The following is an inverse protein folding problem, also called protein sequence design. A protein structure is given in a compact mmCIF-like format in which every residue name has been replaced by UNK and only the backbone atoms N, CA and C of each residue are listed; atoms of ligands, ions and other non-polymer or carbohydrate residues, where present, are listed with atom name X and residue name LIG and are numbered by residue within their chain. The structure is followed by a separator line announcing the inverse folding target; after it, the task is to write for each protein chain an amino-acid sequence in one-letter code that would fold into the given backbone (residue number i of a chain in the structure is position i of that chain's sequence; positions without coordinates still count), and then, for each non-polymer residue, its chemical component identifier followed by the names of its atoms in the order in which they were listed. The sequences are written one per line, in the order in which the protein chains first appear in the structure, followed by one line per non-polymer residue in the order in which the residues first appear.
data_IF_628057066635
#
_entry.id   IF_628057066635
#
_cell.length_a   1.000
_cell.length_b   1.000
_cell.length_c   1.000
_cell.angle_alpha   90.00
_cell.angle_beta   90.00
_cell.angle_gamma   90.00
#
_symmetry.space_group_name_H-M   'P 1'
#
loop_
_entity.id
_entity.type
_entity.pdbx_description
1 polymer ?
#
# COMPACT_ATOMS: atom_id res chain seq x y z
N UNK A 1 3.08 -20.04 13.10
CA UNK A 1 3.37 -21.22 12.88
C UNK A 1 2.69 -22.36 13.69
N UNK A 2 2.73 -23.77 13.29
CA UNK A 2 1.67 -24.99 13.34
C UNK A 2 0.07 -24.17 13.38
N UNK A 3 -0.55 -24.31 12.07
CA UNK A 3 -1.60 -24.20 11.99
C UNK A 3 -2.06 -25.99 12.09
N UNK A 4 -3.19 -26.10 13.16
CA UNK A 4 -3.53 -27.90 12.71
C UNK A 4 -3.65 -28.08 11.52
N UNK A 5 -3.66 -29.48 11.38
CA UNK A 5 -3.87 -29.68 10.16
C UNK A 5 -5.18 -29.21 9.69
N UNK A 6 -6.31 -30.14 10.48
CA UNK A 6 -7.29 -29.70 9.97
C UNK A 6 -7.91 -28.15 9.15
N UNK A 7 -7.64 -27.15 9.44
CA UNK A 7 -7.86 -26.23 9.30
C UNK A 7 -6.96 -25.48 8.00
N UNK A 8 -5.70 -26.07 7.78
CA UNK A 8 -4.85 -25.74 6.91
C UNK A 8 -5.04 -26.63 5.44
N UNK A 9 -5.91 -27.82 5.86
CA UNK A 9 -6.45 -28.61 4.80
C UNK A 9 -8.40 -28.46 3.87
N UNK A 10 -8.75 -27.61 5.18
CA UNK A 10 -10.15 -26.82 4.42
C UNK A 10 -9.17 -25.54 3.78
N UNK A 11 -8.12 -24.54 4.10
CA UNK A 11 -7.93 -23.23 3.42
C UNK A 11 -7.14 -23.64 2.17
N UNK A 12 -6.17 -24.54 2.13
CA UNK A 12 -6.05 -25.46 0.73
C UNK A 12 -6.91 -25.75 -0.38
N UNK A 13 -8.49 -25.92 0.43
CA UNK A 13 -9.47 -26.66 -0.47
C UNK A 13 -10.51 -25.44 -1.10
N UNK A 14 -10.17 -24.13 -0.51
CA UNK A 14 -10.77 -23.15 -0.82
C UNK A 14 -10.17 -22.28 -1.67
N UNK A 15 -8.78 -22.77 -1.88
CA UNK A 15 -7.93 -21.90 -3.11
C UNK A 15 -8.26 -21.82 -4.39
N UNK A 16 -8.15 -21.03 -5.34
CA UNK A 16 -8.82 -21.08 -6.74
C UNK A 16 -7.56 -21.96 -7.19
N UNK A 17 -8.28 -22.81 -8.51
CA UNK A 17 -7.40 -23.82 -9.28
C UNK A 17 -6.11 -23.32 -9.60
N UNK A 18 -6.00 -22.66 -10.20
CA UNK A 18 -4.68 -21.61 -10.62
C UNK A 18 -3.42 -21.57 -9.31
N UNK A 19 -4.29 -21.39 -8.25
CA UNK A 19 -3.28 -20.42 -7.04
C UNK A 19 -2.34 -22.03 -6.38
N UNK A 20 -3.55 -22.86 -6.26
CA UNK A 20 -3.23 -24.38 -5.69
C UNK A 20 -2.59 -25.05 -6.90
N UNK A 21 -2.51 -24.81 -7.97
CA UNK A 21 -1.26 -25.16 -9.30
C UNK A 21 0.14 -24.53 -8.91
N UNK A 22 0.22 -23.71 -8.91
CA UNK A 22 1.27 -22.37 -8.28
C UNK A 22 2.01 -23.18 -7.06
N UNK A 23 1.17 -23.47 -6.10
CA UNK A 23 1.32 -24.18 -5.06
C UNK A 23 2.22 -25.52 -5.05
N UNK A 24 1.63 -26.35 -5.79
CA UNK A 24 1.84 -27.40 -6.24
C UNK A 24 2.99 -27.62 -7.17
N UNK A 25 3.13 -26.52 -7.93
CA UNK A 25 4.11 -26.56 -9.16
C UNK A 25 5.87 -25.91 -8.17
N UNK A 26 5.54 -25.24 -7.33
CA UNK A 26 6.17 -24.86 -6.25
C UNK A 26 7.04 -26.13 -5.21
N UNK A 27 6.05 -26.92 -4.74
CA UNK A 27 6.38 -27.78 -4.27
C UNK A 27 7.23 -28.87 -4.62
N UNK A 28 6.29 -29.46 -6.31
CA UNK A 28 7.05 -30.45 -7.06
C UNK A 28 8.94 -29.83 -7.48
N UNK A 29 8.95 -28.77 -7.19
CA UNK A 29 10.53 -27.75 -7.28
C UNK A 29 11.11 -28.59 -6.29
N UNK A 30 10.63 -28.24 -4.79
CA UNK A 30 11.60 -29.10 -3.73
C UNK A 30 11.63 -30.80 -3.93
N UNK A 31 11.14 -31.64 -4.31
CA UNK A 31 11.32 -33.04 -4.43
C UNK A 31 11.99 -33.12 -5.57
N UNK A 32 12.17 -32.56 -6.61
CA UNK A 32 13.19 -32.59 -7.77
C UNK A 32 14.80 -32.63 -6.74
N UNK A 33 15.10 -31.79 -6.04
CA UNK A 33 16.24 -31.17 -5.54
C UNK A 33 16.69 -31.96 -4.52
N UNK A 34 16.52 -33.40 -4.39
CA UNK A 34 16.85 -34.26 -3.32
C UNK A 34 17.75 -35.50 -3.98
N UNK A 35 17.89 -35.25 -5.13
CA UNK A 35 19.33 -36.29 -5.87
C UNK A 35 20.25 -35.55 -6.18
N UNK A 36 20.81 -35.26 -5.16
CA UNK A 36 22.44 -35.30 -5.74
C UNK A 36 23.37 -35.68 -5.45
N UNK A 37 23.70 -37.12 -5.96
CA UNK A 37 24.92 -38.59 -5.45
C UNK A 37 25.73 -37.76 -5.40
N UNK A 38 26.87 -38.04 -4.13
CA UNK A 38 28.08 -37.67 -3.64
C UNK A 38 29.38 -38.45 -4.49
N UNK A 39 30.40 -38.07 -5.39
CA UNK A 39 31.03 -38.47 -5.98
C UNK A 39 32.43 -39.10 -5.11
N UNK A 40 31.84 -40.33 -5.15
CA UNK A 40 33.20 -41.43 -4.64
C UNK A 40 34.56 -41.13 -5.60
N UNK A 41 35.90 -40.82 -4.66
CA UNK A 41 36.66 -40.98 -5.55
C UNK A 41 37.21 -42.22 -6.11
N UNK A 42 37.86 -42.12 -7.47
CA UNK A 42 38.94 -43.66 -8.06
C UNK A 42 40.37 -43.35 -7.42
N UNK A 43 41.01 -44.10 -6.67
CA UNK A 43 42.20 -44.75 -7.03
C UNK A 43 42.54 -45.96 -7.53
N UNK A 44 43.84 -46.37 -8.62
CA UNK A 44 43.56 -47.69 -9.05
C UNK A 44 44.62 -48.30 -8.64
N UNK A 45 44.35 -50.00 -8.95
CA UNK A 45 45.17 -50.44 -8.94
C UNK A 45 44.93 -52.81 -8.98
N UNK A 46 45.18 -52.48 -10.82
CA UNK A 46 45.63 -53.98 -11.31
C UNK A 46 45.42 -54.80 -11.55
N UNK A 47 45.37 -55.49 -12.33
CA UNK A 47 45.33 -57.27 -12.90
C UNK A 47 44.57 -58.29 -13.06
N UNK A 48 44.67 -58.96 -14.43
CA UNK A 48 44.49 -59.92 -14.81
C UNK A 48 43.32 -60.63 -14.90
N UNK A 49 43.14 -61.34 -16.23
CA UNK A 49 42.62 -62.46 -17.19
C UNK A 49 41.05 -62.55 -17.18
N UNK A 50 40.32 -62.60 -17.82
CA UNK A 50 39.98 -64.36 -18.82
C UNK A 50 38.79 -63.60 -19.56
N UNK A 51 38.91 -64.05 -20.81
CA UNK A 51 37.86 -64.92 -21.86
C UNK A 51 36.61 -64.61 -21.94
N UNK A 52 36.20 -64.57 -23.48
CA UNK A 52 34.91 -64.94 -24.20
C UNK A 52 33.73 -64.41 -24.75
N UNK A 53 33.53 -63.97 -25.55
CA UNK A 53 32.35 -64.44 -26.76
C UNK A 53 31.38 -63.35 -26.71
N UNK A 54 30.19 -63.14 -27.45
CA UNK A 54 30.43 -62.51 -28.63
C UNK A 54 29.65 -61.95 -29.42
N UNK A 55 29.74 -61.47 -30.35
CA UNK A 55 28.31 -60.80 -31.47
C UNK A 55 27.12 -59.76 -31.28
N UNK A 56 26.79 -58.77 -32.19
CA UNK A 56 26.65 -58.42 -33.72
C UNK A 56 26.17 -57.65 -33.89
N UNK A 57 26.30 -56.67 -34.35
CA UNK A 57 25.78 -55.64 -35.94
C UNK A 57 23.75 -55.19 -35.63
N UNK A 58 23.70 -54.13 -36.36
CA UNK A 58 22.70 -53.27 -35.88
C UNK A 58 21.78 -52.82 -36.34
N UNK A 59 21.31 -51.37 -36.89
CA UNK A 59 20.00 -50.95 -36.77
C UNK A 59 18.97 -50.83 -37.59
N UNK A 60 17.49 -50.23 -37.18
CA UNK A 60 17.24 -49.27 -37.77
C UNK A 60 16.84 -48.07 -37.39
N UNK A 61 16.83 -47.07 -38.64
CA UNK A 61 16.28 -45.35 -38.36
C UNK A 61 14.70 -45.05 -38.42
N UNK A 62 13.93 -44.41 -38.25
CA UNK A 62 13.09 -44.21 -38.72
C UNK A 62 12.57 -42.73 -37.91
N UNK A 63 12.50 -41.78 -39.07
CA UNK A 63 12.07 -40.09 -38.96
C UNK A 63 11.20 -39.34 -38.57
N UNK A 64 11.12 -38.39 -37.68
CA UNK A 64 10.79 -36.67 -38.24
C UNK A 64 9.25 -36.79 -38.30
N UNK A 65 8.54 -36.54 -37.11
CA UNK A 65 7.60 -35.27 -37.17
C UNK A 65 7.24 -34.74 -35.76
N UNK A 66 7.26 -33.12 -36.55
CA UNK A 66 6.79 -32.05 -35.40
C UNK A 66 5.47 -31.79 -34.62
N UNK A 67 5.69 -31.63 -33.56
CA UNK A 67 4.53 -30.83 -32.64
C UNK A 67 4.86 -29.40 -31.28
N UNK A 68 4.88 -28.43 -31.90
CA UNK A 68 5.18 -27.19 -31.29
C UNK A 68 4.93 -27.24 -29.81
N UNK A 69 5.51 -26.95 -28.92
CA UNK A 69 5.82 -26.91 -27.11
C UNK A 69 6.36 -25.39 -27.14
N UNK A 70 5.69 -24.42 -26.46
CA UNK A 70 6.41 -23.25 -26.25
C UNK A 70 8.01 -23.95 -25.08
N UNK A 71 8.93 -23.98 -25.83
CA UNK A 71 10.46 -24.18 -25.51
C UNK A 71 10.95 -23.10 -24.13
N UNK A 72 10.46 -23.26 -23.09
CA UNK A 72 11.01 -22.79 -21.72
C UNK A 72 12.61 -23.36 -22.03
N UNK A 73 13.35 -22.32 -22.42
CA UNK A 73 14.95 -22.84 -22.60
C UNK A 73 15.25 -23.09 -21.34
N UNK A 74 15.43 -25.16 -21.70
CA UNK A 74 16.65 -25.34 -20.12
C UNK A 74 17.76 -24.81 -20.36
N UNK A 75 17.93 -24.57 -18.67
CA UNK A 75 19.20 -24.19 -18.30
C UNK A 75 20.59 -25.05 -19.09
N UNK A 76 21.13 -24.53 -20.28
CA UNK A 76 21.73 -25.52 -20.80
C UNK A 76 23.41 -25.36 -20.48
N UNK A 77 23.64 -24.58 -19.25
CA UNK A 77 24.88 -24.91 -18.58
C UNK A 77 25.10 -24.54 -17.11
N UNK A 78 26.14 -25.34 -16.75
CA UNK A 78 26.13 -25.83 -15.38
C UNK A 78 26.09 -24.59 -14.67
N UNK A 79 26.47 -23.52 -15.11
CA UNK A 79 26.53 -22.48 -14.37
C UNK A 79 24.78 -21.95 -14.52
N UNK A 80 24.14 -22.18 -15.11
CA UNK A 80 22.72 -21.57 -15.30
C UNK A 80 21.74 -22.74 -14.59
N UNK A 81 22.10 -24.28 -14.76
CA UNK A 81 21.72 -24.81 -13.36
C UNK A 81 21.73 -24.97 -12.35
N UNK A 82 23.38 -24.35 -11.58
CA UNK A 82 23.62 -24.00 -10.27
C UNK A 82 22.96 -22.30 -10.08
N UNK A 83 23.07 -21.39 -10.81
CA UNK A 83 21.90 -19.83 -10.20
C UNK A 83 20.47 -20.75 -10.24
N UNK A 84 19.91 -21.43 -10.84
CA UNK A 84 18.52 -22.14 -10.96
C UNK A 84 17.73 -22.68 -9.78
N UNK A 85 18.85 -23.66 -9.35
CA UNK A 85 18.89 -24.28 -7.89
C UNK A 85 19.19 -23.33 -6.91
N UNK A 86 20.06 -22.30 -7.23
CA UNK A 86 20.10 -20.99 -6.02
C UNK A 86 19.13 -20.23 -5.79
N UNK A 87 18.44 -19.68 -7.15
CA UNK A 87 17.06 -19.24 -6.61
C UNK A 87 16.11 -19.93 -6.35
N UNK A 88 15.77 -21.32 -6.52
CA UNK A 88 15.17 -22.22 -6.20
C UNK A 88 15.13 -22.28 -4.42
N UNK A 89 16.63 -22.54 -4.16
CA UNK A 89 16.64 -22.83 -2.82
C UNK A 89 16.57 -21.52 -2.33
N UNK A 90 16.53 -20.17 -2.52
CA UNK A 90 16.18 -18.86 -2.34
C UNK A 90 14.77 -18.81 -1.55
N UNK A 91 13.96 -19.15 -2.85
CA UNK A 91 12.59 -19.26 -2.95
C UNK A 91 11.98 -20.42 -1.85
N UNK A 92 12.30 -21.37 -1.97
CA UNK A 92 12.08 -22.35 -0.70
C UNK A 92 12.18 -21.59 0.59
N UNK A 93 12.82 -21.14 0.86
CA UNK A 93 13.11 -19.92 2.06
C UNK A 93 12.17 -19.15 2.33
N UNK A 94 11.05 -18.80 1.48
CA UNK A 94 10.44 -17.44 1.25
C UNK A 94 9.44 -18.02 1.89
N UNK A 95 8.54 -17.45 3.60
CA UNK A 95 7.65 -17.88 3.95
C UNK A 95 5.94 -17.55 3.40
N UNK A 96 5.09 -18.32 3.14
CA UNK A 96 4.07 -18.26 2.82
C UNK A 96 2.66 -17.98 3.50
N UNK A 97 1.77 -17.21 3.61
CA UNK A 97 0.91 -17.76 4.51
C UNK A 97 -0.53 -17.44 3.13
N UNK A 98 -1.70 -18.74 3.60
CA UNK A 98 -2.84 -18.68 3.26
C UNK A 98 -3.45 -17.67 4.05
N UNK A 99 -4.14 -16.35 3.24
CA UNK A 99 -4.81 -15.33 3.75
C UNK A 99 -6.37 -15.68 3.36
N UNK A 100 -7.41 -15.45 4.76
CA UNK A 100 -8.58 -15.07 3.64
C UNK A 100 -9.07 -13.75 4.38
N UNK A 101 -9.43 -13.01 2.98
CA UNK A 101 -10.09 -11.93 3.01
C UNK A 101 -11.36 -11.62 2.73
N UNK A 102 -12.16 -10.72 3.78
CA UNK A 102 -13.49 -10.36 3.89
C UNK A 102 -13.71 -9.58 3.00
N UNK A 103 -14.80 -9.63 2.23
CA UNK A 103 -15.27 -8.23 1.46
C UNK A 103 -16.46 -7.70 1.84
N UNK A 104 -16.76 -6.66 1.25
CA UNK A 104 -18.34 -5.79 1.71
C UNK A 104 -19.53 -6.32 1.54
N UNK A 105 -19.38 -7.42 0.69
CA UNK A 105 -20.72 -8.20 0.52
C UNK A 105 -21.00 -9.77 1.29
N UNK A 106 -19.82 -9.74 2.39
CA UNK A 106 -19.85 -10.78 3.44
C UNK A 106 -19.61 -12.54 2.56
N UNK A 107 -18.96 -12.20 1.36
CA UNK A 107 -18.21 -12.93 0.97
C UNK A 107 -16.92 -13.02 1.34
N UNK A 108 -15.91 -13.94 0.59
CA UNK A 108 -14.24 -14.29 1.01
C UNK A 108 -13.55 -14.34 0.02
N UNK A 109 -12.39 -13.87 -0.35
CA UNK A 109 -11.45 -14.68 -1.00
C UNK A 109 -10.43 -15.52 -0.07
N UNK A 110 -9.59 -16.02 -0.72
CA UNK A 110 -8.48 -16.46 -0.01
C UNK A 110 -7.10 -16.51 -0.85
N UNK A 111 -6.59 -15.94 -0.40
CA UNK A 111 -5.07 -15.43 -1.44
C UNK A 111 -3.64 -16.14 -0.84
N UNK A 112 -2.76 -16.91 -1.25
CA UNK A 112 -1.65 -16.75 -0.99
C UNK A 112 -0.65 -15.83 -0.98
N UNK A 113 -0.07 -15.92 -0.26
CA UNK A 113 1.05 -14.25 0.12
C UNK A 113 2.01 -14.64 0.91
N UNK A 114 3.30 -14.10 -0.25
CA UNK A 114 4.17 -14.28 0.29
C UNK A 114 4.50 -13.17 1.22
N UNK A 115 6.07 -13.25 2.11
CA UNK A 115 6.63 -12.29 2.99
C UNK A 115 7.28 -11.24 2.38
N UNK A 116 7.78 -11.13 1.09
CA UNK A 116 7.52 -9.96 0.14
C UNK A 116 6.86 -9.33 -0.34
N UNK A 117 5.69 -9.79 -0.83
CA UNK A 117 4.72 -8.99 -0.57
C UNK A 117 4.01 -8.19 -0.14
N UNK A 118 3.66 -6.92 -0.56
CA UNK A 118 2.84 -5.74 -0.27
C UNK A 118 2.37 -5.67 -0.17
N UNK A 119 0.96 -4.34 0.54
CA UNK A 119 -0.40 -4.33 0.40
C UNK A 119 -0.68 -3.64 -0.91
N UNK A 120 0.04 -3.34 -1.02
CA UNK A 120 -0.25 -2.74 -3.08
C UNK A 120 -0.46 -4.05 -3.90
N UNK A 121 0.62 -5.01 -4.36
CA UNK A 121 0.54 -6.32 -4.64
C UNK A 121 -0.65 -6.82 -4.45
N UNK A 122 -1.07 -7.25 -3.16
CA UNK A 122 -2.43 -7.88 -2.66
C UNK A 122 -3.32 -6.71 -2.68
N UNK A 123 -3.52 -5.65 -2.83
CA UNK A 123 -4.65 -5.08 -3.56
C UNK A 123 -4.71 -5.00 -5.42
N UNK A 124 -3.78 -5.32 -5.81
CA UNK A 124 -3.62 -5.55 -7.03
C UNK A 124 -4.02 -6.77 -8.21
N UNK A 125 -3.70 -7.77 -6.93
CA UNK A 125 -4.63 -9.02 -7.24
C UNK A 125 -6.40 -9.26 -6.64
N UNK A 126 -6.43 -8.45 -5.54
CA UNK A 126 -7.78 -8.14 -5.56
C UNK A 126 -8.10 -7.15 -6.50
N UNK A 127 -8.06 -6.28 -7.06
CA UNK A 127 -8.62 -5.50 -8.36
C UNK A 127 -8.91 -6.79 -9.30
N UNK A 128 -7.86 -7.76 -9.98
CA UNK A 128 -7.88 -8.20 -10.60
C UNK A 128 -9.00 -9.59 -10.73
N UNK A 129 -9.06 -10.25 -8.80
CA UNK A 129 -10.20 -11.00 -8.55
C UNK A 129 -11.07 -10.21 -8.73
N UNK A 130 -11.90 -9.44 -8.15
CA UNK A 130 -13.04 -8.72 -8.03
C UNK A 130 -13.44 -8.01 -8.73
N UNK A 131 -12.90 -7.20 -10.23
CA UNK A 131 -12.98 -6.99 -11.40
C UNK A 131 -14.47 -5.20 -10.95
N UNK A 132 -13.21 -4.94 -9.48
CA UNK A 132 -14.20 -3.28 -8.97
C UNK A 132 -12.72 -2.43 -10.03
N UNK A 133 -13.85 -0.79 -9.72
CA UNK A 133 -13.11 -0.18 -10.10
C UNK A 133 -11.66 0.55 -9.79
N UNK A 134 -10.49 -0.11 -9.12
CA UNK A 134 -9.76 -0.02 -8.96
C UNK A 134 -9.46 1.45 -8.40
N UNK A 135 -10.52 2.13 -7.58
CA UNK A 135 -10.65 3.14 -6.93
C UNK A 135 -9.23 3.39 -5.81
N UNK A 136 -8.60 4.86 -5.63
CA UNK A 136 -7.63 4.90 -4.79
C UNK A 136 -8.05 4.60 -2.82
N UNK A 137 -9.77 4.50 -3.19
CA UNK A 137 -10.20 4.47 -1.52
C UNK A 137 -10.28 2.69 -1.58
N UNK A 138 -10.17 2.01 -2.16
CA UNK A 138 -9.77 0.67 -1.69
C UNK A 138 -8.52 0.46 -1.18
N UNK A 139 -8.67 -0.54 0.09
CA UNK A 139 -8.02 -0.67 1.08
C UNK A 139 -8.08 -2.18 1.79
N UNK A 140 -6.96 -2.72 2.45
CA UNK A 140 -7.11 -3.64 3.05
C UNK A 140 -6.67 -3.20 4.32
N UNK A 141 -8.05 -3.79 5.45
CA UNK A 141 -8.24 -3.47 6.80
C UNK A 141 -7.77 -4.65 7.71
N UNK A 142 -7.21 -4.32 8.96
CA UNK A 142 -7.46 -5.56 10.00
C UNK A 142 -8.42 -4.73 10.88
N UNK A 143 -9.21 -5.76 11.73
CA UNK A 143 -10.13 -5.83 12.79
C UNK A 143 -9.43 -6.26 13.85
N UNK A 144 -9.58 -6.04 15.12
CA UNK A 144 -8.99 -6.84 16.65
C UNK A 144 -10.56 -6.51 17.18
N UNK A 145 -11.16 -7.48 17.32
CA UNK A 145 -12.49 -7.48 18.02
C UNK A 145 -12.56 -7.22 19.20
N UNK A 146 -11.18 -8.11 20.11
CA UNK A 146 -10.90 -7.89 21.31
C UNK A 146 -11.11 -6.52 21.88
N UNK A 147 -10.33 -5.79 21.36
CA UNK A 147 -9.67 -4.52 21.56
C UNK A 147 -10.93 -3.42 21.34
N UNK A 148 -11.80 -4.17 19.71
CA UNK A 148 -12.62 -3.10 19.57
C UNK A 148 -12.07 -1.94 18.73
N UNK A 149 -10.96 -2.75 17.78
CA UNK A 149 -10.24 -1.58 17.19
C UNK A 149 -9.93 -2.21 15.52
N UNK A 150 -10.65 -1.25 14.97
CA UNK A 150 -9.42 -1.63 13.21
C UNK A 150 -8.08 -0.24 12.58
N UNK A 151 -7.69 -0.55 11.73
CA UNK A 151 -7.32 0.21 11.05
C UNK A 151 -6.99 -0.04 8.87
N UNK A 152 -6.67 0.56 8.72
CA UNK A 152 -6.30 0.38 7.14
C UNK A 152 -4.47 0.10 7.40
N UNK A 153 -4.47 -0.97 6.15
CA UNK A 153 -2.58 -1.01 6.12
C UNK A 153 -2.64 0.17 4.94
N UNK A 154 -0.97 0.56 5.05
CA UNK A 154 -0.46 1.61 4.11
C UNK A 154 0.10 0.66 3.40
N UNK A 155 -0.23 0.67 1.67
CA UNK A 155 0.15 0.00 0.85
C UNK A 155 1.76 -0.24 0.96
N UNK A 156 2.49 -0.14 1.22
CA UNK A 156 4.10 -0.08 1.28
C UNK A 156 4.09 -0.94 2.58
N UNK A 157 3.52 -1.34 3.53
CA UNK A 157 3.19 -2.35 4.57
C UNK A 157 3.50 -4.26 3.80
N UNK A 158 4.17 -4.83 4.32
CA UNK A 158 4.40 -6.52 4.04
C UNK A 158 3.05 -7.39 4.52
N UNK A 159 2.57 -7.82 4.26
CA UNK A 159 1.00 -8.56 4.89
C UNK A 159 1.13 -9.25 5.67
N UNK A 160 2.20 -10.38 5.37
CA UNK A 160 2.83 -11.44 6.09
C UNK A 160 3.60 -10.55 7.21
N UNK A 161 4.21 -9.67 7.74
CA UNK A 161 4.36 -9.26 9.15
C UNK A 161 3.31 -8.92 10.33
N UNK A 162 2.20 -8.19 9.48
CA UNK A 162 1.38 -7.54 10.70
C UNK A 162 0.79 -9.37 11.30
N UNK A 163 0.54 -9.56 9.82
CA UNK A 163 -0.38 -10.97 10.32
C UNK A 163 0.61 -11.94 11.22
N UNK A 164 1.80 -12.27 11.46
CA UNK A 164 2.42 -12.90 12.19
C UNK A 164 2.61 -12.57 13.56
N UNK A 165 1.95 -11.34 13.90
CA UNK A 165 1.53 -10.88 15.22
C UNK A 165 0.17 -11.73 15.98
N UNK A 166 -0.25 -12.15 14.74
CA UNK A 166 -1.96 -12.24 15.16
C UNK A 166 -1.69 -14.02 15.91
N UNK A 167 -2.55 -14.61 16.96
CA UNK A 167 -2.27 -15.75 17.90
C UNK A 167 -3.51 -16.63 17.10
N UNK A 168 -2.93 -18.10 17.34
CA UNK A 168 -3.38 -19.05 16.59
C UNK A 168 -5.11 -18.75 16.92
N UNK A 169 -5.76 -18.42 17.93
CA UNK A 169 -6.88 -18.21 18.27
C UNK A 169 -7.17 -16.96 17.89
N UNK A 170 -6.70 -16.01 17.31
CA UNK A 170 -7.50 -14.46 17.21
C UNK A 170 -8.28 -14.62 16.36
N UNK A 171 -9.21 -14.09 16.37
CA UNK A 171 -10.45 -13.57 15.85
C UNK A 171 -10.29 -12.21 15.06
N UNK A 172 -8.98 -11.24 15.01
CA UNK A 172 -8.67 -10.79 14.06
C UNK A 172 -9.15 -11.21 12.45
N UNK A 173 -9.41 -10.63 11.74
CA UNK A 173 -10.10 -10.44 10.45
C UNK A 173 -9.54 -9.39 10.05
N UNK A 174 -9.15 -9.94 8.59
CA UNK A 174 -8.70 -9.02 7.35
C UNK A 174 -9.77 -8.66 6.14
N UNK A 175 -10.43 -7.14 6.00
CA UNK A 175 -11.34 -7.06 5.41
C UNK A 175 -10.92 -5.99 3.81
N UNK A 176 -11.29 -6.68 2.61
CA UNK A 176 -11.07 -5.26 1.46
C UNK A 176 -12.23 -4.89 1.59
N UNK A 177 -11.94 -3.08 1.18
CA UNK A 177 -13.19 -1.92 1.83
C UNK A 177 -12.42 -1.23 1.69
N UNK A 178 -13.90 -0.11 0.93
CA UNK A 178 -13.66 1.27 0.42
C UNK A 178 -13.02 2.15 1.98
N UNK A 179 -12.25 3.12 2.06
CA UNK A 179 -11.73 4.21 2.73
C UNK A 179 -11.69 4.78 2.01
N UNK A 180 -12.38 5.79 1.53
CA UNK A 180 -12.74 7.32 1.07
C UNK A 180 -11.43 8.26 2.29
N UNK A 181 -11.20 7.95 3.51
CA UNK A 181 -10.60 8.38 4.38
C UNK A 181 -8.88 8.36 4.18
N UNK A 182 -8.74 7.64 3.27
CA UNK A 182 -7.42 6.50 3.31
C UNK A 182 -5.85 7.96 2.78
N UNK A 183 -6.34 8.50 1.58
CA UNK A 183 -5.55 9.69 1.21
C UNK A 183 -6.06 10.73 1.17
N UNK A 184 -6.86 10.89 2.25
CA UNK A 184 -7.59 12.55 2.62
C UNK A 184 -6.37 13.72 2.43
N UNK A 185 -5.40 13.19 3.23
CA UNK A 185 -4.10 14.64 3.63
C UNK A 185 -3.64 14.61 2.14
N UNK A 186 -3.89 13.68 0.93
CA UNK A 186 -3.02 14.27 -0.21
C UNK A 186 -4.92 15.09 -0.95
N UNK A 187 -5.77 14.37 -1.36
CA UNK A 187 -7.15 15.25 -1.66
C UNK A 187 -7.16 16.12 -1.47
N UNK A 188 -7.18 16.44 0.21
CA UNK A 188 -7.27 17.81 0.71
C UNK A 188 -6.24 18.21 1.74
N UNK A 189 -5.08 18.60 1.35
CA UNK A 189 -4.50 18.59 1.92
C UNK A 189 -4.31 20.09 2.90
N UNK A 190 -4.97 21.04 2.83
CA UNK A 190 -5.25 21.99 3.61
C UNK A 190 -5.95 22.07 5.06
N UNK A 191 -6.88 20.87 4.37
CA UNK A 191 -7.38 19.99 5.91
C UNK A 191 -6.00 20.08 7.06
N UNK A 192 -5.01 19.62 6.50
CA UNK A 192 -3.82 20.03 7.62
C UNK A 192 -2.98 20.62 7.89
N UNK A 193 -3.10 20.81 6.30
CA UNK A 193 -1.21 21.61 6.92
C UNK A 193 -2.00 23.85 7.42
N UNK A 194 -3.41 23.91 6.87
CA UNK A 194 -3.91 25.29 7.27
C UNK A 194 -4.88 24.82 7.99
N UNK A 195 -4.74 23.72 9.07
CA UNK A 195 -5.90 23.11 9.84
C UNK A 195 -6.32 24.43 10.80
N UNK A 196 -5.07 25.38 11.38
CA UNK A 196 -5.43 26.57 12.32
C UNK A 196 -6.01 27.82 11.44
N UNK A 197 -6.59 27.79 10.59
CA UNK A 197 -7.45 28.60 9.33
C UNK A 197 -8.76 28.42 9.37
N UNK A 198 -9.82 29.72 9.61
CA UNK A 198 -11.32 29.58 9.50
C UNK A 198 -11.34 28.39 8.34
N UNK A 199 -12.30 27.29 8.60
CA UNK A 199 -13.20 26.49 7.74
C UNK A 199 -13.81 27.31 5.96
N UNK A 200 -13.93 28.76 5.95
CA UNK A 200 -13.98 29.17 4.54
C UNK A 200 -13.05 29.67 4.30
N UNK A 201 -11.82 29.82 4.49
CA UNK A 201 -10.30 29.97 3.90
C UNK A 201 -9.73 28.72 3.33
N UNK A 202 -10.11 27.61 4.00
CA UNK A 202 -9.68 26.28 3.99
C UNK A 202 -10.35 25.59 2.69
N UNK A 203 -11.41 26.30 2.39
CA UNK A 203 -12.23 24.93 1.42
C UNK A 203 -12.36 26.01 0.18
N UNK A 204 -11.83 26.87 -0.18
CA UNK A 204 -11.72 27.21 -1.41
C UNK A 204 -10.14 27.63 -2.32
N UNK A 205 -9.46 26.28 -1.76
CA UNK A 205 -8.44 26.31 -2.76
C UNK A 205 -8.17 25.72 -3.79
N UNK A 206 -7.95 25.51 -5.14
CA UNK A 206 -7.58 25.40 -6.28
C UNK A 206 -6.82 24.04 -6.50
N UNK A 207 -6.72 23.01 -7.19
CA UNK A 207 -6.00 21.67 -7.55
C UNK A 207 -4.22 22.21 -7.77
N UNK A 208 -3.97 23.56 -8.19
CA UNK A 208 -2.61 23.93 -8.28
C UNK A 208 -2.31 24.09 -7.18
N UNK A 209 -3.15 25.08 -6.21
CA UNK A 209 -2.74 25.17 -5.03
C UNK A 209 -2.92 23.87 -3.90
N UNK A 210 -3.48 22.80 -4.36
CA UNK A 210 -3.51 21.92 -3.08
C UNK A 210 -2.03 21.34 -3.97
N UNK A 211 -1.54 21.53 -5.30
CA UNK A 211 -0.49 20.31 -5.45
C UNK A 211 0.69 21.60 -5.34
N UNK A 212 0.96 22.54 -5.26
CA UNK A 212 1.95 23.04 -4.29
C UNK A 212 2.16 22.85 -2.94
N UNK A 213 1.07 22.73 -2.31
CA UNK A 213 0.83 22.72 -0.97
C UNK A 213 1.65 20.89 -0.37
N UNK A 214 1.05 20.27 -1.27
CA UNK A 214 2.25 18.97 -1.10
C UNK A 214 3.11 18.65 -2.17
N UNK A 215 3.86 19.95 -2.80
CA UNK A 215 5.65 19.54 -3.04
C UNK A 215 5.78 20.40 -2.09
N UNK A 216 5.71 21.51 -1.14
CA UNK A 216 6.08 21.83 -0.11
C UNK A 216 6.55 21.45 0.73
N UNK A 217 5.74 20.27 1.07
CA UNK A 217 5.44 19.15 2.51
C UNK A 217 6.21 17.90 1.93
N UNK A 218 6.00 17.58 1.21
CA UNK A 218 6.58 16.04 0.34
C UNK A 218 7.76 16.20 -0.52
N UNK A 219 8.04 16.95 -1.13
CA UNK A 219 8.86 17.17 -2.26
C UNK A 219 10.34 17.70 -1.78
N UNK A 220 10.29 18.01 -0.84
CA UNK A 220 11.59 18.47 -0.05
C UNK A 220 12.81 17.88 0.33
N UNK A 221 14.16 17.68 0.84
CA UNK A 221 14.35 16.52 1.57
C UNK A 221 14.44 16.37 2.75
N UNK A 222 13.16 17.09 3.62
CA UNK A 222 13.14 16.78 4.60
C UNK A 222 11.44 16.69 4.71
N UNK A 223 10.80 16.09 5.35
CA UNK A 223 8.83 15.93 5.64
C UNK A 223 8.87 17.42 6.76
N UNK A 224 7.69 18.25 5.66
CA UNK A 224 7.24 19.15 6.90
C UNK A 224 5.78 18.47 7.34
N UNK A 225 5.68 18.35 8.78
CA UNK A 225 4.73 17.50 9.57
C UNK A 225 3.06 18.72 9.42
N UNK A 226 2.17 18.37 9.65
CA UNK A 226 1.44 18.82 10.45
C UNK A 226 1.87 20.09 11.94
N UNK A 227 1.67 21.43 11.81
CA UNK A 227 1.54 21.65 13.24
C UNK A 227 0.70 21.74 14.09
N UNK A 228 0.36 20.70 14.41
CA UNK A 228 -1.42 20.06 15.01
C UNK A 228 -0.57 19.83 16.70
N UNK A 229 -1.64 20.80 17.49
CA UNK A 229 -1.42 20.63 18.63
C UNK A 229 -2.97 20.95 19.37
N UNK A 230 -3.36 20.33 20.13
CA UNK A 230 -4.78 20.29 21.21
C UNK A 230 -4.95 19.63 22.43
N UNK A 231 -6.08 20.04 23.36
CA UNK A 231 -6.23 19.28 23.83
C UNK A 231 -7.34 18.07 23.90
N UNK A 232 -6.57 16.90 24.16
CA UNK A 232 -7.48 15.21 23.93
C UNK A 232 -7.47 14.58 25.21
N UNK A 233 -8.29 13.85 25.67
CA UNK A 233 -8.59 13.13 26.84
C UNK A 233 -7.94 11.77 26.87
N UNK A 234 -6.76 11.62 27.77
CA UNK A 234 -6.44 10.49 27.87
C UNK A 234 -7.19 9.66 28.92
N UNK A 235 -6.99 8.42 28.58
CA UNK A 235 -7.42 7.66 29.67
C UNK A 235 -6.60 7.02 30.40
N UNK A 236 -6.30 6.99 31.76
CA UNK A 236 -5.86 6.68 33.10
C UNK A 236 -5.08 5.19 32.22
N UNK A 237 -4.52 4.47 32.45
CA UNK A 237 -4.40 3.47 33.01
C UNK A 237 -4.99 2.61 34.02
N UNK A 238 -5.02 1.30 33.42
CA UNK A 238 -6.00 0.60 34.21
C UNK A 238 -7.49 0.78 34.83
N UNK A 239 -7.63 2.20 34.63
CA UNK A 239 -8.90 2.99 35.08
C UNK A 239 -10.16 3.29 33.40
N UNK A 240 -11.27 3.24 33.89
CA UNK A 240 -12.58 4.13 32.89
C UNK A 240 -12.46 5.37 33.41
N UNK A 241 -11.59 6.27 33.76
CA UNK A 241 -11.57 7.96 33.84
C UNK A 241 -10.88 8.13 32.78
N UNK A 242 -10.90 9.33 32.38
CA UNK A 242 -10.11 10.18 31.12
C UNK A 242 -10.29 11.50 31.31
N UNK A 243 -8.47 12.05 31.14
CA UNK A 243 -8.71 13.39 31.83
C UNK A 243 -8.07 14.34 30.75
N UNK A 244 -8.31 15.49 30.66
CA UNK A 244 -7.73 16.33 29.44
C UNK A 244 -6.53 16.38 29.41
N UNK A 245 -5.27 16.79 28.65
CA UNK A 245 -4.25 17.04 28.41
C UNK A 245 -3.58 17.83 27.31
N UNK A 246 -2.97 18.34 27.19
CA UNK A 246 -2.74 19.16 25.86
C UNK A 246 -1.20 18.15 25.03
N UNK A 247 -1.47 17.91 24.10
CA UNK A 247 -0.58 17.15 22.95
C UNK A 247 -0.11 18.07 22.02
N UNK A 248 0.97 17.78 21.86
CA UNK A 248 1.24 18.31 20.31
C UNK A 248 2.29 16.98 19.39
N UNK A 249 2.21 17.47 18.25
CA UNK A 249 2.37 16.54 17.42
C UNK A 249 3.78 17.27 16.81
N UNK A 250 4.84 16.25 16.87
CA UNK A 250 5.99 16.06 16.02
C UNK A 250 6.22 15.07 15.13
N UNK A 251 7.40 15.14 14.07
CA UNK A 251 7.83 14.12 13.20
C UNK A 251 8.21 12.83 13.76
N UNK A 252 8.66 12.92 15.26
CA UNK A 252 9.27 11.90 15.93
C UNK A 252 7.99 11.12 16.79
N UNK A 253 7.34 11.74 16.67
CA UNK A 253 5.87 11.64 18.01
C UNK A 253 4.48 12.61 18.36
N UNK A 254 3.99 11.99 19.29
CA UNK A 254 3.25 12.39 20.46
C UNK A 254 3.71 13.50 22.10
N UNK A 255 4.00 14.28 22.03
CA UNK A 255 4.24 14.82 22.89
C UNK A 255 3.27 15.48 24.12
N UNK A 256 3.27 15.79 25.12
CA UNK A 256 2.43 16.18 25.57
C UNK A 256 2.93 17.23 27.13
N UNK A 257 1.85 18.23 27.57
CA UNK A 257 2.15 19.71 28.55
C UNK A 257 2.16 18.67 30.03
N UNK A 258 3.35 18.59 30.88
CA UNK A 258 2.78 17.91 32.22
C UNK A 258 2.03 18.83 32.92
N UNK A 259 1.13 18.52 33.97
CA UNK A 259 0.39 19.80 34.70
C UNK A 259 1.00 20.53 35.26
N UNK A 260 0.83 22.03 35.55
CA UNK A 260 1.52 22.97 35.54
C UNK A 260 3.05 23.42 35.17
N UNK A 261 2.96 22.76 34.18
CA UNK A 261 4.21 23.45 33.00
C UNK A 261 3.62 24.04 31.89
N UNK A 262 4.82 24.92 31.20
CA UNK A 262 4.29 25.49 29.90
C UNK A 262 3.60 24.92 29.20
N UNK A 263 3.52 25.47 28.25
CA UNK A 263 3.46 25.10 26.20
C UNK A 263 4.75 25.13 25.59
N UNK A 264 5.99 25.64 26.69
CA UNK A 264 7.53 25.84 25.60
C UNK A 264 7.78 24.55 25.35
N UNK A 265 8.78 24.41 24.36
CA UNK A 265 9.22 23.42 23.61
C UNK A 265 10.39 22.27 24.72
N UNK A 266 10.78 23.03 25.78
CA UNK A 266 11.45 22.54 26.90
C UNK A 266 10.85 21.90 27.92
N UNK A 267 9.49 22.09 28.11
CA UNK A 267 8.52 21.81 28.82
C UNK A 267 7.68 20.43 28.59
N UNK A 268 8.05 19.99 27.28
CA UNK A 268 7.24 18.90 26.75
C UNK A 268 7.61 17.89 27.10
N UNK A 269 6.92 16.56 27.39
CA UNK A 269 7.33 15.18 27.71
C UNK A 269 7.04 14.51 26.39
N UNK A 270 7.89 13.09 26.32
CA UNK A 270 7.56 12.64 24.94
C UNK A 270 6.21 11.38 25.43
N UNK A 271 5.08 11.64 24.60
CA UNK A 271 4.31 10.34 25.24
C UNK A 271 4.60 9.49 24.41
N UNK A 272 4.52 8.88 23.23
CA UNK A 272 4.91 8.24 22.35
C UNK A 272 6.29 8.66 20.61
N UNK A 273 6.26 7.44 20.46
CA UNK A 273 7.53 7.38 19.37
C UNK A 273 7.06 6.76 18.36
N UNK A 274 6.48 7.34 17.37
CA UNK A 274 5.87 6.62 16.25
C UNK A 274 6.37 5.62 15.62
N UNK A 275 8.13 5.05 15.86
CA UNK A 275 8.78 3.89 15.34
C UNK A 275 8.16 2.60 16.03
N UNK A 276 7.46 2.58 16.97
CA UNK A 276 7.38 1.59 17.91
C UNK A 276 5.17 1.74 17.93
N UNK A 277 4.81 2.50 17.50
CA UNK A 277 3.38 2.33 17.55
C UNK A 277 2.78 2.71 16.63
N UNK A 278 1.21 1.83 16.16
CA UNK A 278 1.03 1.54 15.28
C UNK A 278 -0.77 2.55 15.71
N UNK A 279 -1.09 3.18 14.73
CA UNK A 279 -2.51 3.69 15.38
C UNK A 279 -3.95 3.22 14.67
N UNK A 280 -4.96 2.85 15.46
CA UNK A 280 -6.08 2.63 15.12
C UNK A 280 -7.30 3.49 15.97
N UNK A 281 -8.41 3.12 14.61
CA UNK A 281 -9.87 3.79 14.61
C UNK A 281 -10.03 2.92 15.50
N UNK A 282 -11.32 3.46 16.50
CA UNK A 282 -11.84 2.56 17.43
C UNK A 282 -13.77 2.42 17.42
N UNK A 283 -14.15 1.43 17.52
CA UNK A 283 -16.01 1.95 17.73
C UNK A 283 -16.39 1.30 19.48
N UNK A 284 -17.30 2.45 19.46
CA UNK A 284 -17.83 2.30 20.75
C UNK A 284 -17.21 1.97 21.97
N UNK A 285 -16.23 3.18 21.65
CA UNK A 285 -15.70 3.17 23.16
C UNK A 285 -15.96 4.01 24.26
N UNK A 286 -17.07 5.14 24.17
CA UNK A 286 -18.32 5.52 24.87
C UNK A 286 -18.87 4.57 25.83
N UNK A 287 -19.70 3.37 25.39
CA UNK A 287 -19.77 2.48 25.97
C UNK A 287 -19.28 1.35 26.54
N UNK A 288 -17.56 1.27 25.73
CA UNK A 288 -16.51 0.00 26.35
C UNK A 288 -15.91 0.38 27.59
N UNK A 289 -15.30 1.74 27.63
CA UNK A 289 -14.55 2.58 28.44
C UNK A 289 -15.10 3.98 29.00
N UNK A 290 -16.24 4.08 29.29
CA UNK A 290 -16.85 5.21 29.15
C UNK A 290 -15.80 6.60 28.91
N UNK A 291 -15.77 6.33 27.77
CA UNK A 291 -15.00 7.68 26.85
C UNK A 291 -16.11 9.01 26.86
N UNK A 292 -15.22 10.30 26.58
CA UNK A 292 -16.11 11.50 26.50
C UNK A 292 -17.39 11.52 25.37
N UNK A 293 -16.28 10.92 24.08
CA UNK A 293 -17.26 10.96 23.12
C UNK A 293 -16.92 8.96 22.42
N UNK A 294 -17.25 8.96 21.41
CA UNK A 294 -16.74 7.85 20.33
C UNK A 294 -15.84 8.22 19.53
N UNK A 295 -15.12 9.21 19.23
CA UNK A 295 -14.20 9.75 18.48
C UNK A 295 -12.62 10.02 18.87
N UNK A 296 -13.00 8.51 19.24
CA UNK A 296 -11.31 7.89 19.96
C UNK A 296 -10.45 7.15 18.90
N UNK A 297 -8.70 7.18 19.37
CA UNK A 297 -7.86 7.31 18.40
C UNK A 297 -7.31 5.99 19.90
N UNK A 298 -6.69 4.91 19.51
CA UNK A 298 -5.44 4.01 20.18
C UNK A 298 -3.86 3.81 19.16
N UNK A 299 -3.51 3.51 20.36
CA UNK A 299 -1.64 3.62 19.93
C UNK A 299 -1.88 2.73 20.85
N UNK A 300 -0.65 1.25 20.02
CA UNK A 300 -0.35 0.05 20.55
C UNK A 300 0.66 -0.31 19.60
N UNK A 301 1.65 -1.08 20.25
CA UNK A 301 2.79 -1.68 19.31
C UNK A 301 2.00 -2.63 18.54
N UNK A 302 2.24 -3.26 17.35
CA UNK A 302 1.80 -4.41 17.07
C UNK A 302 2.01 -5.78 17.46
N UNK A 303 2.45 -6.25 18.21
CA UNK A 303 2.78 -7.18 18.95
C UNK A 303 1.70 -7.33 19.62
N UNK A 304 1.18 -6.37 20.30
CA UNK A 304 0.02 -6.35 21.53
C UNK A 304 -1.62 -6.95 20.62
N UNK A 305 -1.64 -7.75 21.48
CA UNK A 305 -3.41 -8.13 20.20
C UNK A 305 -4.39 -8.18 21.71
N UNK A 306 -3.82 -7.76 22.85
CA UNK A 306 -5.43 -8.43 23.89
C UNK A 306 -4.85 -6.52 24.95
N UNK A 307 -5.91 -6.80 26.08
CA UNK A 307 -5.95 -5.47 26.81
C UNK A 307 -4.35 -5.34 27.57
N UNK A 308 -3.79 -4.30 27.49
CA UNK A 308 -2.55 -4.22 28.00
C UNK A 308 -2.35 -2.52 28.77
N UNK A 309 -1.73 -2.26 29.95
CA UNK A 309 -1.84 -1.00 30.14
C UNK A 309 -0.43 0.03 29.01
N UNK A 310 0.63 -1.10 28.11
CA UNK A 310 0.87 -0.32 27.01
C UNK A 310 0.14 0.43 26.33
N UNK A 311 -1.52 -0.41 25.80
CA UNK A 311 -2.14 0.62 25.06
C UNK A 311 -2.24 1.94 25.99
N UNK A 312 -2.17 2.87 24.66
CA UNK A 312 -2.98 4.30 24.98
C UNK A 312 -3.63 4.48 23.81
N UNK A 313 -4.85 5.18 25.01
CA UNK A 313 -6.26 5.81 24.47
C UNK A 313 -6.22 6.67 24.68
N UNK A 314 -6.91 7.18 23.79
CA UNK A 314 -6.89 8.92 23.38
C UNK A 314 -8.23 9.44 22.71
N UNK A 315 -9.23 10.31 23.18
CA UNK A 315 -10.52 11.25 23.25
C UNK A 315 -10.46 12.47 22.10
N UNK A 316 -11.19 12.50 21.43
CA UNK A 316 -11.03 13.64 20.59
C UNK A 316 -12.68 14.29 21.22
N UNK A 317 -12.92 15.79 20.96
CA UNK A 317 -14.23 16.33 21.47
C UNK A 317 -15.06 16.24 20.13
N UNK A 318 -14.42 15.82 18.82
CA UNK A 318 -15.30 15.80 17.55
C UNK A 318 -14.52 15.01 16.49
N UNK A 319 -15.23 14.59 15.30
CA UNK A 319 -14.53 13.87 14.25
C UNK A 319 -13.51 14.57 13.44
N UNK A 320 -13.65 15.75 13.54
CA UNK A 320 -13.05 16.82 12.96
C UNK A 320 -11.37 16.30 13.03
N UNK A 321 -11.56 16.59 15.09
CA UNK A 321 -10.50 16.43 15.36
C UNK A 321 -9.78 14.89 15.02
N UNK A 322 -10.45 13.91 15.48
CA UNK A 322 -10.19 12.47 15.13
C UNK A 322 -9.22 12.47 13.72
N UNK A 323 -9.92 13.09 12.66
CA UNK A 323 -9.99 12.92 11.37
C UNK A 323 -8.59 13.75 11.03
N UNK A 324 -8.00 14.72 12.18
CA UNK A 324 -6.77 15.66 11.92
C UNK A 324 -5.43 14.63 12.74
N UNK A 325 -6.12 14.47 13.68
CA UNK A 325 -5.04 13.85 14.64
C UNK A 325 -4.49 12.21 13.85
N UNK A 326 -5.38 11.25 13.56
CA UNK A 326 -5.11 10.33 13.01
C UNK A 326 -4.33 10.36 11.35
N UNK A 327 -4.79 10.59 10.99
CA UNK A 327 -4.16 11.04 9.64
C UNK A 327 -2.56 12.40 9.84
N UNK A 328 -2.38 13.04 10.65
CA UNK A 328 -1.43 13.93 10.82
C UNK A 328 -0.24 12.90 11.76
N UNK A 329 -1.01 11.82 12.31
CA UNK A 329 0.15 10.59 13.06
C UNK A 329 0.61 9.88 11.72
N UNK A 330 -0.02 9.75 11.42
CA UNK A 330 0.04 8.79 9.52
C UNK A 330 0.98 9.51 8.83
N UNK A 331 0.76 10.73 8.46
CA UNK A 331 1.89 11.37 7.61
C UNK A 331 3.42 11.57 8.58
N UNK A 332 3.47 11.98 9.98
CA UNK A 332 4.44 11.85 10.70
C UNK A 332 4.95 10.60 11.10
N UNK A 333 4.23 9.38 10.68
CA UNK A 333 4.67 8.14 10.78
C UNK A 333 5.63 7.56 9.90
N UNK A 334 4.84 7.97 8.42
CA UNK A 334 5.25 7.22 7.27
C UNK A 334 5.60 7.80 6.20
N UNK A 335 5.49 9.57 6.00
CA UNK A 335 6.43 10.24 5.40
C UNK A 335 6.07 10.51 4.16
N UNK A 336 7.05 10.78 3.21
CA UNK A 336 6.99 10.49 1.78
C UNK A 336 6.37 9.20 1.06
N UNK A 337 7.02 7.90 2.05
CA UNK A 337 6.52 6.50 1.31
C UNK A 337 4.76 6.78 1.45
N UNK A 338 4.22 7.28 2.13
CA UNK A 338 2.83 7.56 2.35
C UNK A 338 2.29 8.42 1.36
N UNK A 339 3.44 9.24 0.53
CA UNK A 339 2.73 9.68 -1.04
C UNK A 339 3.00 9.30 -1.64
N UNK A 340 4.22 8.30 -1.57
CA UNK A 340 4.42 7.31 -2.98
C UNK A 340 3.34 6.49 -2.76
N UNK A 341 2.81 5.93 -1.78
CA UNK A 341 1.62 5.34 -1.85
C UNK A 341 0.75 5.70 -2.94
N UNK A 342 0.39 6.95 -2.18
CA UNK A 342 -0.91 7.82 -3.16
C UNK A 342 -0.18 8.11 -4.52
N UNK A 343 0.91 8.10 -4.90
CA UNK A 343 0.96 8.18 -6.47
C UNK A 343 0.65 7.30 -7.28
N UNK A 344 1.13 5.80 -6.71
CA UNK A 344 1.34 4.65 -7.51
C UNK A 344 -0.54 4.22 -7.35
N UNK A 345 -1.06 4.68 -6.21
CA UNK A 345 -2.65 4.30 -6.41
C UNK A 345 -3.58 5.01 -7.15
N UNK A 346 -2.94 6.66 -7.67
CA UNK A 346 -3.70 6.95 -8.83
C UNK A 346 -2.82 7.00 -10.48
N UNK A 347 -1.95 6.10 -10.27
CA UNK A 347 -1.44 6.02 -11.45
C UNK A 347 -2.50 4.82 -11.98
N UNK A 348 -2.76 3.80 -10.92
CA UNK A 348 -3.18 3.19 -10.88
C UNK A 348 -5.04 2.47 -11.35
N UNK A 349 -5.23 3.71 -10.73
CA UNK A 349 -6.43 4.25 -10.77
C UNK A 349 -7.41 5.00 -12.38
N UNK A 350 -6.03 5.19 -12.74
CA UNK A 350 -6.09 5.97 -14.45
C UNK A 350 -4.96 5.60 -14.96
N UNK A 351 -5.32 4.17 -15.79
CA UNK A 351 -4.24 3.45 -16.83
C UNK A 351 -4.10 4.57 -18.35
N UNK A 352 -5.07 5.62 -18.33
CA UNK A 352 -5.17 6.13 -20.03
C UNK A 352 -4.00 6.93 -19.94
N UNK A 353 -3.24 7.10 -19.43
CA UNK A 353 -2.17 8.49 -19.48
C UNK A 353 -0.64 7.69 -20.40
N UNK A 354 -0.60 6.58 -20.23
CA UNK A 354 0.76 5.82 -20.30
C UNK A 354 1.09 5.30 -21.62
N UNK A 355 -0.07 4.78 -22.48
CA UNK A 355 -0.24 3.97 -23.47
C UNK A 355 -0.04 4.87 -24.57
N UNK A 356 0.06 5.92 -25.14
CA UNK A 356 -0.14 6.49 -26.17
C UNK A 356 1.26 7.04 -26.70
N UNK A 357 1.94 7.04 -25.81
CA UNK A 357 3.70 7.94 -26.30
C UNK A 357 4.62 7.00 -27.03
N UNK A 358 4.23 5.42 -27.13
CA UNK A 358 5.22 4.67 -27.25
C UNK A 358 5.09 3.80 -29.03
N UNK A 359 4.20 4.33 -29.67
CA UNK A 359 3.58 4.09 -31.07
C UNK A 359 3.65 4.83 -32.64
N UNK A 360 4.76 6.08 -31.99
CA UNK A 360 4.78 6.92 -33.14
C UNK A 360 5.93 7.22 -33.18
N UNK A 361 7.36 5.93 -33.08
CA UNK A 361 8.87 6.13 -33.76
C UNK A 361 8.82 5.48 -34.83
N UNK A 362 8.62 5.64 -36.20
CA UNK A 362 8.92 5.49 -37.17
C UNK A 362 8.16 5.80 -37.89
N UNK A 363 8.68 6.83 -38.94
CA UNK A 363 9.10 6.94 -40.54
C UNK A 363 9.54 7.94 -40.79
N UNK A 364 10.37 8.07 -41.39
CA UNK A 364 11.60 8.88 -42.23
C UNK A 364 12.48 10.55 -41.57
N UNK A 365 13.62 10.41 -41.49
CA UNK A 365 14.51 11.18 -42.45
C UNK A 365 14.67 11.35 -43.56
N UNK A 366 14.76 13.22 -43.62
CA UNK A 366 15.52 13.82 -45.13
C UNK A 366 15.88 15.17 -44.47
N UNK A 367 17.47 15.63 -45.16
CA UNK A 367 17.70 16.62 -43.65
C UNK A 367 17.53 17.71 -44.55
N UNK A 368 17.79 19.15 -43.66
CA UNK A 368 18.62 20.51 -44.34
C UNK A 368 18.31 21.47 -42.63
N UNK A 369 19.28 22.22 -43.17
CA UNK A 369 19.17 22.93 -41.64
C UNK A 369 19.17 24.31 -41.76
N UNK A 370 18.97 25.46 -41.07
CA UNK A 370 18.47 26.40 -40.28
C UNK A 370 18.68 27.55 -41.18
N UNK A 371 17.69 28.80 -40.63
CA UNK A 371 17.70 30.58 -40.75
C UNK A 371 16.34 30.94 -40.62
N UNK A 372 16.13 32.03 -39.16
CA UNK A 372 16.12 33.25 -39.45
C UNK A 372 14.25 34.00 -40.01
N UNK A 373 14.05 34.41 -38.64
CA UNK A 373 13.38 35.56 -38.64
C UNK A 373 12.34 36.15 -40.05
N UNK A 374 10.90 35.67 -39.97
CA UNK A 374 10.17 37.09 -39.85
C UNK A 374 8.81 36.93 -39.83
N UNK A 375 8.12 38.24 -39.58
CA UNK A 375 6.51 38.28 -39.63
C UNK A 375 5.84 38.16 -40.86
N UNK A 376 4.76 37.50 -41.54
CA UNK A 376 3.57 37.94 -42.26
C UNK A 376 2.93 36.46 -42.60
N UNK A 377 1.50 36.65 -41.65
CA UNK A 377 0.60 37.00 -42.26
C UNK A 377 -0.09 35.83 -42.94
N UNK A 378 -0.97 35.36 -42.44
CA UNK A 378 -2.40 34.30 -42.98
C UNK A 378 -3.99 34.88 -42.08
N UNK A 379 -4.98 34.77 -43.40
CA UNK A 379 -5.96 35.68 -43.40
C UNK A 379 -6.89 35.60 -42.66
N UNK A 380 -7.96 36.24 -42.43
CA UNK A 380 -9.69 36.33 -41.78
C UNK A 380 -10.05 34.83 -42.80
N UNK A 381 -10.74 33.66 -41.47
CA UNK A 381 -12.21 33.38 -41.69
C UNK A 381 -13.12 33.48 -40.64
N UNK A 382 -14.53 34.32 -40.85
CA UNK A 382 -15.43 34.82 -40.03
C UNK A 382 -15.52 33.56 -39.58
N UNK A 383 -16.53 34.16 -38.51
CA UNK A 383 -17.47 32.55 -37.43
C UNK A 383 -18.97 33.04 -38.44
N UNK A 384 -19.63 31.84 -38.73
CA UNK A 384 -21.47 31.96 -39.14
C UNK A 384 -21.86 32.89 -38.38
N UNK A 385 -23.00 33.36 -38.44
CA UNK A 385 -24.28 33.87 -37.95
C UNK A 385 -25.04 33.60 -37.30
N UNK A 386 -25.64 32.93 -36.11
CA UNK A 386 -26.47 32.60 -35.60
C UNK A 386 -27.08 33.65 -33.56
N UNK A 387 -26.61 34.62 -33.63
CA UNK A 387 -27.81 35.29 -31.94
C UNK A 387 -28.63 36.45 -32.73
N UNK A 388 -29.50 35.87 -32.24
CA UNK A 388 -30.49 36.77 -32.33
C UNK A 388 -30.36 38.26 -31.58
N UNK A 389 -30.71 39.54 -31.79
CA UNK A 389 -30.30 40.76 -31.29
C UNK A 389 -31.08 40.64 -29.76
N UNK A 390 -30.62 41.26 -28.29
CA UNK A 390 -31.75 41.34 -27.29
C UNK A 390 -32.19 42.88 -27.78
N UNK A 391 -33.27 42.76 -26.75
CA UNK A 391 -34.09 44.04 -27.09
C UNK A 391 -33.94 45.34 -26.35
N UNK A 392 -34.66 46.52 -26.64
CA UNK A 392 -33.77 47.58 -27.31
C UNK A 392 -33.93 48.88 -25.75
N UNK A 393 -33.89 47.69 -24.57
CA UNK A 393 -33.85 48.85 -23.45
C UNK A 393 -32.42 47.93 -22.71
N UNK A 394 -31.89 46.75 -22.73
CA UNK A 394 -30.78 46.59 -21.72
C UNK A 394 -29.71 47.77 -21.84
N UNK A 395 -30.19 47.86 -20.40
CA UNK A 395 -28.46 49.30 -19.68
C UNK A 395 -27.72 48.07 -18.95
N UNK A 396 -26.36 48.14 -19.43
CA UNK A 396 -25.24 47.15 -18.50
C UNK A 396 -25.49 47.88 -17.44
N UNK A 397 -25.13 47.14 -15.99
CA UNK A 397 -24.51 47.67 -14.76
C UNK A 397 -23.32 48.57 -14.83
N UNK A 398 -22.98 49.11 -14.02
CA UNK A 398 -21.49 49.52 -14.33
C UNK A 398 -20.81 49.08 -13.36
N UNK A 399 -19.43 49.00 -13.38
CA UNK A 399 -18.69 48.11 -12.53
C UNK A 399 -18.37 48.96 -11.09
N UNK A 400 -18.23 47.62 -9.82
CA UNK A 400 -17.86 48.33 -8.68
C UNK A 400 -16.93 48.91 -8.69
N UNK A 401 -17.98 49.94 -8.09
CA UNK A 401 -16.22 51.40 -8.12
C UNK A 401 -15.70 50.79 -6.25
N UNK A 402 -14.08 50.95 -6.60
CA UNK A 402 -13.45 51.22 -5.31
C UNK A 402 -14.26 51.76 -4.03
N UNK A 403 -14.01 51.43 -2.80
CA UNK A 403 -14.57 51.93 -1.57
C UNK A 403 -13.14 52.13 -0.80
N UNK A 404 -12.06 52.73 -0.03
CA UNK A 404 -11.53 53.12 0.48
C UNK A 404 -12.68 53.17 1.56
N UNK A 405 -12.96 52.13 3.01
CA UNK A 405 -12.24 52.33 4.50
C UNK A 405 -11.46 51.03 4.57
#
# INVERSE_FOLDING_TARGET
MATTPYLLTESLKELEDHDLDALMADLASRSTTSECSLPTYQQAGSCADNEMAASALPPPSNSVESSGGLQTSEPQTKSDKFKLALEKLKEAKVRKLIVKVLMSDGSSKILMVDERQTVREVLDMLFEKTHCDCSIDWSLCETNPELQIERGFEDHEHVVEPLSSWTRLSENKMYFVSRPQKYVMFTNPQVFYMWKKKKECSSKINEQAKQLLLQEHFGGSTLIVPDLEGTLYLKEDGKKVWKPRYFVLRASGIYYVPKGKTKSSSDLVCFVHFEKFNIYNTKHFKLKYRAPTDFCFMLKHPCIQNESDYIKFLCCDDEHTLLLWVNSIRIAKYGTTLYENYQAAMKRAHPSASHKDRHNSQVNTQQAPPQTTNVEDYPHEAPPDFIPPPPPDFIPPPPPGHTQV
#
